data_IF_809116463323
#
_entry.id   IF_809116463323
#
_cell.length_a   1.000
_cell.length_b   1.000
_cell.length_c   1.000
_cell.angle_alpha   90.00
_cell.angle_beta   90.00
_cell.angle_gamma   90.00
#
_symmetry.space_group_name_H-M   'P 1'
#
loop_
_entity.id
_entity.type
_entity.pdbx_description
1 polymer ?
#
# COMPACT_ATOMS: atom_id res chain seq x y z
N UNK A 1 16.02 16.62 26.54
CA UNK A 1 14.99 16.63 25.74
C UNK A 1 13.55 16.29 26.18
N UNK A 2 12.73 17.82 26.28
CA UNK A 2 11.44 17.09 26.69
C UNK A 2 10.63 16.10 26.12
N UNK A 3 9.79 15.49 26.81
CA UNK A 3 9.29 14.27 26.17
C UNK A 3 7.64 15.03 25.19
N UNK A 4 8.05 14.70 24.14
CA UNK A 4 7.43 15.54 22.57
C UNK A 4 5.64 15.02 23.06
N UNK A 5 5.39 13.74 23.62
CA UNK A 5 4.48 13.50 23.42
C UNK A 5 3.83 12.88 25.33
N UNK A 6 2.71 13.52 25.72
CA UNK A 6 2.26 12.98 26.71
C UNK A 6 2.49 11.52 26.85
N UNK A 7 3.41 11.21 28.66
CA UNK A 7 2.90 9.29 28.60
C UNK A 7 2.16 8.84 28.57
N UNK A 8 0.63 8.99 28.90
CA UNK A 8 -0.72 8.09 28.46
C UNK A 8 -0.90 8.11 26.97
N UNK A 9 -0.24 8.91 25.78
CA UNK A 9 -0.54 9.16 24.43
C UNK A 9 0.84 8.41 23.84
N UNK A 10 1.61 8.22 24.81
CA UNK A 10 3.27 7.54 24.28
C UNK A 10 2.90 6.11 23.03
N UNK A 11 2.37 5.34 23.66
CA UNK A 11 2.13 4.26 23.48
C UNK A 11 1.38 3.40 22.69
N UNK A 12 0.28 4.55 22.61
CA UNK A 12 -0.68 4.92 21.49
C UNK A 12 -0.21 5.50 19.92
N UNK A 13 0.74 6.50 20.47
CA UNK A 13 1.39 6.97 18.91
C UNK A 13 2.56 6.28 18.37
N UNK A 14 3.13 5.45 19.04
CA UNK A 14 4.01 4.31 18.39
C UNK A 14 3.53 3.35 17.66
N UNK A 15 2.03 2.62 18.32
CA UNK A 15 1.06 1.28 18.22
C UNK A 15 0.30 2.00 16.42
N UNK A 16 0.04 3.55 16.39
CA UNK A 16 -0.50 3.74 15.63
C UNK A 16 0.86 4.28 14.18
N UNK A 17 1.61 4.42 14.68
CA UNK A 17 2.84 4.76 14.05
C UNK A 17 3.34 3.12 12.78
N UNK A 18 3.08 2.51 13.95
CA UNK A 18 3.90 0.77 13.43
C UNK A 18 2.74 0.14 12.64
N UNK A 19 1.46 0.50 12.92
CA UNK A 19 0.50 0.45 11.88
C UNK A 19 0.64 0.94 10.53
N UNK A 20 0.41 2.38 10.69
CA UNK A 20 0.49 3.21 9.60
C UNK A 20 1.38 2.96 8.25
N UNK A 21 2.81 2.35 9.02
CA UNK A 21 4.01 1.73 8.43
C UNK A 21 3.71 0.68 7.59
N UNK A 22 2.78 -0.18 8.02
CA UNK A 22 2.04 -1.41 7.23
C UNK A 22 1.47 -1.08 5.82
N UNK A 23 0.76 0.01 5.94
CA UNK A 23 -0.31 0.15 5.10
C UNK A 23 0.15 1.64 3.99
N UNK A 24 0.71 1.24 3.00
CA UNK A 24 1.55 2.33 2.11
C UNK A 24 0.12 3.01 1.27
N UNK A 25 -0.92 2.59 1.20
CA UNK A 25 -2.09 3.84 0.71
C UNK A 25 -2.74 5.10 1.62
N UNK A 26 -2.27 4.68 3.14
CA UNK A 26 -2.89 5.69 4.70
C UNK A 26 -3.36 4.37 4.92
N UNK A 27 -4.63 5.24 6.18
CA UNK A 27 -5.19 4.72 6.57
C UNK A 27 -6.14 5.62 7.64
N UNK A 28 -7.66 5.32 7.42
CA UNK A 28 -8.68 6.09 7.91
C UNK A 28 -8.66 6.19 9.10
N UNK A 29 -9.21 7.25 9.90
CA UNK A 29 -9.17 7.27 11.57
C UNK A 29 -10.13 6.33 11.88
N UNK A 30 -11.07 5.49 11.01
CA UNK A 30 -12.34 4.89 11.88
C UNK A 30 -11.57 3.24 11.95
N UNK A 31 -10.21 3.22 10.27
CA UNK A 31 -9.54 1.90 10.59
C UNK A 31 -8.37 2.20 11.96
N UNK A 32 -8.37 3.14 12.46
CA UNK A 32 -7.15 2.99 13.84
C UNK A 32 -7.89 2.60 14.85
N UNK A 33 -9.22 2.39 15.08
CA UNK A 33 -10.16 1.30 15.67
C UNK A 33 -9.52 0.05 16.31
N UNK A 34 -9.03 -0.62 14.74
CA UNK A 34 -8.20 -2.16 15.17
C UNK A 34 -7.23 -1.70 15.37
N UNK A 35 -6.39 -0.66 16.50
CA UNK A 35 -5.06 -0.58 17.02
C UNK A 35 -6.18 -0.43 19.17
N UNK A 36 -5.86 -1.49 19.26
CA UNK A 36 -5.79 -1.55 20.48
C UNK A 36 -5.52 -0.52 21.38
N UNK A 37 -4.26 -0.10 21.65
CA UNK A 37 -3.85 1.21 22.32
C UNK A 37 -4.78 2.60 21.68
N UNK A 38 -5.52 2.33 21.05
CA UNK A 38 -5.55 3.35 20.23
C UNK A 38 -7.27 3.49 20.37
N UNK A 39 -7.30 2.34 20.87
CA UNK A 39 -9.33 2.24 21.27
C UNK A 39 -9.35 2.19 22.67
N UNK A 40 -8.43 2.01 23.65
CA UNK A 40 -8.40 2.77 25.01
C UNK A 40 -8.74 4.09 25.10
N UNK A 41 -8.17 4.58 24.47
CA UNK A 41 -7.94 6.63 24.61
C UNK A 41 -9.67 6.73 24.22
N UNK A 42 -9.65 7.82 25.30
CA UNK A 42 -10.98 8.37 25.12
C UNK A 42 -11.08 9.81 24.36
N UNK A 43 -12.45 10.17 23.44
CA UNK A 43 -12.24 11.06 22.44
C UNK A 43 -11.49 12.38 22.19
N UNK A 44 -11.35 12.83 23.96
CA UNK A 44 -10.66 14.02 23.80
C UNK A 44 -8.80 13.51 23.63
N UNK A 45 -8.55 12.54 24.02
CA UNK A 45 -7.60 11.93 23.96
C UNK A 45 -6.65 11.67 22.72
N UNK A 46 -7.99 11.38 21.81
CA UNK A 46 -7.55 10.96 20.40
C UNK A 46 -7.43 12.05 19.90
N UNK A 47 -7.89 13.05 19.77
CA UNK A 47 -7.95 14.67 19.39
C UNK A 47 -6.82 14.86 19.50
N UNK A 48 -6.40 15.03 20.53
CA UNK A 48 -4.82 15.70 21.41
C UNK A 48 -3.41 14.89 20.91
N UNK A 49 -4.13 13.43 20.74
CA UNK A 49 -3.13 12.05 19.79
C UNK A 49 -3.03 13.14 18.01
N UNK A 50 -4.21 13.16 17.65
CA UNK A 50 -4.13 14.14 16.31
C UNK A 50 -3.57 15.30 15.68
N UNK A 51 -3.85 16.11 17.04
CA UNK A 51 -2.88 17.22 17.12
C UNK A 51 -1.33 17.45 17.58
N UNK A 52 -0.79 16.39 17.63
CA UNK A 52 0.38 16.29 18.63
C UNK A 52 0.86 15.34 16.87
N UNK A 53 0.14 14.85 16.56
CA UNK A 53 0.82 14.06 15.22
C UNK A 53 1.53 14.93 14.40
N UNK A 54 0.34 16.17 14.15
CA UNK A 54 0.21 17.22 13.15
C UNK A 54 1.38 18.04 13.12
N UNK A 55 1.05 18.71 14.74
CA UNK A 55 2.26 19.12 15.19
C UNK A 55 3.40 19.03 15.34
N UNK A 56 3.88 18.12 15.67
CA UNK A 56 5.00 17.27 15.13
C UNK A 56 5.66 16.48 13.81
N UNK A 57 4.51 17.06 13.09
CA UNK A 57 4.85 16.02 11.52
C UNK A 57 5.37 14.96 11.91
N UNK A 58 4.67 14.17 12.57
CA UNK A 58 5.28 12.44 12.53
C UNK A 58 4.50 11.70 11.74
N UNK A 59 3.03 11.64 11.53
CA UNK A 59 2.47 11.49 9.86
C UNK A 59 2.00 12.58 9.41
N UNK A 60 1.51 12.21 8.03
CA UNK A 60 0.94 13.00 7.27
C UNK A 60 -0.80 13.15 7.60
N UNK A 61 -1.26 13.84 7.87
CA UNK A 61 -2.78 14.15 8.56
C UNK A 61 -3.19 14.65 7.04
N UNK A 62 -4.46 14.09 6.22
CA UNK A 62 -5.11 14.94 5.62
C UNK A 62 -5.98 14.72 5.79
N UNK A 63 -6.96 15.87 6.15
CA UNK A 63 -8.50 16.05 6.36
C UNK A 63 -9.25 16.26 4.88
N UNK A 64 -10.21 15.44 4.94
CA UNK A 64 -10.88 15.63 3.23
C UNK A 64 -12.46 15.77 3.84
N UNK A 65 -13.22 16.61 3.83
CA UNK A 65 -14.32 16.74 3.50
C UNK A 65 -15.15 18.28 4.46
N UNK A 66 -16.82 18.10 4.30
CA UNK A 66 -16.98 19.50 4.24
C UNK A 66 -17.19 19.60 6.12
N UNK A 67 -17.19 20.73 6.94
CA UNK A 67 -16.61 20.95 8.37
C UNK A 67 -18.61 20.28 8.91
N UNK A 68 -18.60 19.04 9.48
CA UNK A 68 -19.38 18.18 10.46
C UNK A 68 -19.35 16.51 9.36
N UNK A 69 -19.18 16.43 8.71
CA UNK A 69 -18.08 14.76 8.27
C UNK A 69 -16.61 14.79 7.58
N UNK A 70 -15.85 15.36 8.04
CA UNK A 70 -14.33 14.98 8.44
C UNK A 70 -14.09 13.77 8.03
N UNK A 71 -13.82 13.17 7.20
CA UNK A 71 -12.25 12.38 6.83
C UNK A 71 -11.36 12.33 6.90
N UNK A 72 -10.66 11.74 7.80
CA UNK A 72 -8.82 12.63 8.21
C UNK A 72 -8.44 11.08 8.07
N UNK A 73 -7.09 11.22 6.77
CA UNK A 73 -6.62 9.73 6.50
C UNK A 73 -5.12 10.11 6.91
N UNK A 74 -4.14 9.13 7.81
CA UNK A 74 -3.11 8.92 8.35
C UNK A 74 -2.44 8.43 7.37
N UNK A 75 -1.22 9.15 6.74
CA UNK A 75 -0.24 8.21 5.98
C UNK A 75 1.27 8.23 6.57
N UNK A 76 2.37 7.07 5.98
CA UNK A 76 3.75 7.64 6.63
C UNK A 76 4.30 8.03 5.72
N UNK A 77 5.33 9.30 6.19
CA UNK A 77 5.93 10.14 5.25
C UNK A 77 7.08 9.14 4.39
N UNK A 78 7.46 8.07 4.29
CA UNK A 78 8.42 7.05 3.69
C UNK A 78 8.09 6.41 2.33
N UNK A 79 6.07 6.82 2.24
CA UNK A 79 5.64 6.71 1.14
C UNK A 79 4.80 7.21 0.44
N UNK A 80 5.20 8.73 1.14
CA UNK A 80 5.18 10.27 0.33
C UNK A 80 6.14 9.87 -1.04
N UNK A 81 5.97 9.16 -2.39
CA UNK A 81 6.49 9.55 -3.36
C UNK A 81 5.90 10.71 -3.94
N UNK A 82 6.91 11.94 -4.11
CA UNK A 82 6.77 13.06 -4.82
C UNK A 82 5.80 13.29 -5.84
N UNK A 83 4.74 12.55 -5.98
CA UNK A 83 3.79 12.82 -6.84
C UNK A 83 2.27 12.66 -6.26
N UNK A 84 2.02 13.94 -5.59
CA UNK A 84 0.81 14.48 -5.11
C UNK A 84 0.51 15.36 -5.93
N UNK A 85 -0.53 15.08 -6.81
CA UNK A 85 -0.87 15.84 -7.82
C UNK A 85 -2.27 16.22 -6.73
N UNK A 86 -2.69 17.50 -6.33
CA UNK A 86 -3.12 18.08 -5.20
C UNK A 86 -4.25 18.09 -6.26
N UNK A 87 -5.52 16.45 -5.46
CA UNK A 87 -6.56 16.41 -5.71
C UNK A 87 -7.12 17.19 -4.80
N UNK A 88 -7.22 18.49 -5.05
CA UNK A 88 -8.79 20.05 -4.84
C UNK A 88 -9.58 19.27 -4.70
N UNK A 89 -10.33 18.54 -3.62
CA UNK A 89 -11.80 18.64 -4.20
C UNK A 89 -12.41 19.69 -4.78
N UNK A 90 -13.06 19.70 -5.87
CA UNK A 90 -14.48 20.15 -6.08
C UNK A 90 -14.05 19.49 -7.97
N UNK A 91 -14.95 18.18 -7.85
CA UNK A 91 -15.70 18.45 -9.60
C UNK A 91 -16.09 17.01 -8.94
N UNK A 92 -17.84 18.06 -9.54
CA UNK A 92 -18.88 17.40 -10.20
C UNK A 92 -18.80 16.95 -11.78
N UNK A 93 -17.47 16.22 -12.21
CA UNK A 93 -17.34 15.54 -13.47
C UNK A 93 -17.98 14.35 -13.48
N UNK A 94 -19.17 14.07 -13.77
CA UNK A 94 -19.89 13.14 -14.39
C UNK A 94 -18.23 12.18 -15.58
N UNK A 95 -18.21 10.68 -14.65
CA UNK A 95 -16.93 10.09 -15.46
C UNK A 95 -16.89 10.32 -16.95
N UNK A 96 -15.90 10.60 -17.38
CA UNK A 96 -15.68 10.43 -18.72
C UNK A 96 -15.19 9.16 -18.97
N UNK A 97 -15.52 9.04 -20.33
CA UNK A 97 -15.13 7.57 -20.73
C UNK A 97 -14.76 7.71 -22.26
N UNK A 98 -13.65 6.84 -22.58
CA UNK A 98 -13.20 6.87 -24.06
C UNK A 98 -14.04 6.33 -25.12
N UNK A 99 -14.40 6.27 -26.13
CA UNK A 99 -14.97 5.47 -27.33
C UNK A 99 -13.78 4.78 -28.06
N UNK A 100 -13.65 3.75 -27.81
CA UNK A 100 -13.14 2.49 -29.22
C UNK A 100 -13.01 2.85 -30.48
N UNK A 101 -13.90 3.51 -31.02
CA UNK A 101 -14.10 3.71 -32.52
C UNK A 101 -13.43 5.35 -33.12
N UNK A 102 -14.20 6.49 -31.91
CA UNK A 102 -13.64 7.48 -32.52
C UNK A 102 -12.79 7.91 -31.43
N UNK A 103 -12.33 7.42 -30.93
CA UNK A 103 -11.08 7.63 -29.29
C UNK A 103 -11.45 8.83 -28.95
N UNK A 104 -12.58 9.63 -28.65
CA UNK A 104 -12.60 10.50 -28.22
C UNK A 104 -13.29 10.32 -26.70
N UNK A 105 -13.04 11.47 -25.69
CA UNK A 105 -13.37 11.38 -24.26
C UNK A 105 -15.03 11.82 -24.21
N UNK A 106 -16.11 11.09 -23.98
CA UNK A 106 -17.20 11.78 -23.81
C UNK A 106 -18.13 11.40 -22.04
N UNK A 107 -18.84 12.15 -21.85
CA UNK A 107 -19.35 11.88 -20.63
C UNK A 107 -20.28 10.33 -20.45
N UNK A 108 -20.88 9.87 -19.46
CA UNK A 108 -21.41 8.17 -19.22
C UNK A 108 -23.12 8.73 -20.21
N UNK A 109 -23.53 9.94 -20.26
CA UNK A 109 -24.93 10.00 -20.79
C UNK A 109 -24.83 9.92 -22.54
N UNK A 110 -23.45 9.99 -23.34
CA UNK A 110 -23.69 9.89 -24.45
C UNK A 110 -23.56 8.30 -25.11
N UNK A 111 -23.12 7.16 -24.21
CA UNK A 111 -22.97 6.10 -24.45
C UNK A 111 -24.60 5.12 -24.24
N UNK A 112 -24.60 3.94 -24.65
CA UNK A 112 -25.82 3.16 -24.64
C UNK A 112 -26.19 2.72 -23.28
N UNK A 113 -26.94 3.03 -22.32
CA UNK A 113 -27.20 2.05 -21.21
C UNK A 113 -26.74 3.11 -19.81
N UNK A 114 -27.58 3.47 -18.81
CA UNK A 114 -26.70 4.10 -17.57
C UNK A 114 -26.31 3.18 -16.79
N UNK A 115 -25.51 2.45 -17.49
CA UNK A 115 -25.18 0.83 -16.47
C UNK A 115 -23.91 0.17 -17.41
N UNK A 116 -23.10 0.88 -18.22
CA UNK A 116 -21.95 0.82 -18.76
C UNK A 116 -21.36 -0.36 -19.15
N UNK A 117 -22.27 -1.16 -20.31
CA UNK A 117 -22.27 -2.14 -21.57
C UNK A 117 -21.31 -2.16 -22.59
N UNK A 118 -21.83 -0.82 -23.27
CA UNK A 118 -21.66 -0.16 -24.51
C UNK A 118 -20.10 0.01 -24.66
N UNK A 119 -18.78 -0.20 -25.50
CA UNK A 119 -17.60 0.31 -25.41
C UNK A 119 -17.62 1.28 -26.56
N UNK A 120 -18.65 1.80 -27.54
CA UNK A 120 -18.85 3.04 -28.23
C UNK A 120 -19.67 3.78 -27.92
N UNK A 121 -20.15 4.96 -28.29
CA UNK A 121 -20.61 6.22 -28.09
C UNK A 121 -22.11 5.75 -28.99
N UNK A 122 -22.73 7.00 -29.12
CA UNK A 122 -24.44 6.97 -29.27
C UNK A 122 -24.11 6.97 -31.09
N UNK A 123 -23.37 8.35 -31.01
CA UNK A 123 -23.01 8.54 -32.55
C UNK A 123 -22.61 7.48 -33.46
N UNK A 124 -20.97 6.69 -32.92
CA UNK A 124 -20.92 5.45 -33.64
C UNK A 124 -21.37 4.16 -33.78
N UNK A 125 -22.05 3.99 -32.82
CA UNK A 125 -22.83 2.58 -33.05
C UNK A 125 -24.59 3.17 -33.82
N UNK A 126 -25.12 4.35 -33.90
CA UNK A 126 -25.90 5.16 -35.25
C UNK A 126 -25.11 4.98 -36.52
N UNK A 127 -23.89 5.38 -36.87
CA UNK A 127 -23.38 4.98 -37.89
C UNK A 127 -23.09 3.37 -37.99
N UNK A 128 -23.48 2.60 -37.55
CA UNK A 128 -23.33 0.83 -37.65
C UNK A 128 -24.38 0.41 -38.42
N UNK A 129 -24.04 -0.34 -39.90
CA UNK A 129 -25.16 -0.61 -40.60
C UNK A 129 -25.85 -1.64 -40.06
N UNK A 130 -27.13 -1.04 -40.46
CA UNK A 130 -28.31 -1.76 -38.70
C UNK A 130 -28.19 -3.65 -39.53
N UNK A 131 -26.97 -4.29 -39.92
CA UNK A 131 -26.93 -5.77 -40.00
C UNK A 131 -26.08 -6.29 -38.93
N UNK A 132 -25.33 -5.47 -37.63
CA UNK A 132 -24.96 -5.82 -37.21
C UNK A 132 -25.00 -5.74 -35.55
N UNK A 133 -26.45 -5.00 -35.41
CA UNK A 133 -27.41 -4.94 -34.23
C UNK A 133 -28.19 -5.98 -33.72
N UNK A 134 -28.00 -6.78 -33.91
CA UNK A 134 -28.65 -8.43 -33.70
C UNK A 134 -28.05 -9.86 -33.67
N UNK A 135 -26.72 -9.51 -33.32
CA UNK A 135 -26.13 -10.76 -32.42
C UNK A 135 -25.51 -10.55 -31.51
N UNK A 136 -26.39 -11.29 -30.23
CA UNK A 136 -25.57 -11.34 -28.90
C UNK A 136 -24.49 -12.51 -29.10
N UNK A 137 -23.31 -11.85 -28.73
CA UNK A 137 -21.90 -12.49 -28.96
C UNK A 137 -22.22 -13.61 -27.65
N UNK A 138 -22.82 -15.00 -27.90
CA UNK A 138 -22.54 -15.88 -26.81
C UNK A 138 -21.13 -16.34 -26.80
N UNK A 139 -20.63 -15.59 -26.08
CA UNK A 139 -19.53 -16.49 -25.30
C UNK A 139 -19.07 -17.62 -25.03
N UNK A 140 -18.74 -18.58 -25.67
CA UNK A 140 -18.61 -20.38 -24.91
C UNK A 140 -17.68 -20.49 -24.52
N UNK A 141 -17.97 -21.06 -23.56
CA UNK A 141 -16.90 -21.35 -22.62
C UNK A 141 -16.11 -22.33 -22.93
N UNK A 142 -15.11 -22.21 -23.36
CA UNK A 142 -14.27 -23.67 -23.75
C UNK A 142 -13.02 -22.73 -24.10
N UNK A 143 -11.76 -22.47 -23.15
CA UNK A 143 -10.68 -22.72 -22.89
C UNK A 143 -10.07 -24.08 -22.64
N UNK A 144 -9.59 -24.48 -23.50
CA UNK A 144 -8.40 -25.44 -23.81
C UNK A 144 -8.17 -25.65 -25.26
N UNK A 145 -7.64 -25.35 -25.96
CA UNK A 145 -6.46 -25.81 -26.58
C UNK A 145 -5.52 -24.93 -27.17
N UNK A 146 -4.44 -24.77 -26.14
CA UNK A 146 -3.29 -23.71 -26.31
C UNK A 146 -2.16 -24.22 -27.26
N UNK A 147 -2.47 -24.74 -28.69
CA UNK A 147 -1.19 -25.13 -29.22
C UNK A 147 -1.35 -23.91 -31.03
N UNK A 148 -0.65 -23.28 -31.17
CA UNK A 148 0.10 -22.40 -32.07
C UNK A 148 -1.82 -21.28 -32.58
N UNK A 149 -1.50 -20.45 -31.97
CA UNK A 149 -1.74 -18.97 -33.15
C UNK A 149 -0.30 -17.75 -32.69
N UNK A 150 0.77 -18.13 -33.01
CA UNK A 150 1.85 -17.02 -33.08
C UNK A 150 1.21 -15.96 -33.56
N UNK A 151 0.58 -14.35 -32.76
CA UNK A 151 -0.29 -13.61 -33.01
C UNK A 151 1.20 -12.73 -34.02
N UNK A 152 1.24 -12.82 -35.44
CA UNK A 152 2.47 -12.20 -36.18
C UNK A 152 1.39 -11.16 -36.23
N UNK A 153 1.39 -10.10 -35.82
CA UNK A 153 1.15 -8.69 -35.58
C UNK A 153 2.09 -8.36 -37.23
N UNK A 154 1.47 -7.95 -37.91
CA UNK A 154 2.12 -7.67 -39.50
C UNK A 154 2.28 -6.43 -39.67
N UNK A 155 2.91 -5.80 -38.15
CA UNK A 155 3.77 -4.54 -38.60
C UNK A 155 4.86 -4.33 -39.62
N UNK A 156 4.63 -4.02 -41.01
CA UNK A 156 5.69 -3.86 -41.91
C UNK A 156 6.57 -3.00 -41.06
N UNK A 157 7.41 -3.30 -40.80
CA UNK A 157 8.73 -2.71 -40.40
C UNK A 157 9.82 -3.42 -41.35
N UNK A 158 10.45 -2.82 -41.65
CA UNK A 158 11.71 -2.98 -43.03
C UNK A 158 12.74 -4.01 -42.26
N UNK A 159 13.01 -5.25 -42.67
CA UNK A 159 13.93 -6.52 -41.87
C UNK A 159 15.29 -5.55 -41.08
N UNK A 160 15.71 -4.26 -41.47
CA UNK A 160 16.93 -3.50 -40.80
C UNK A 160 16.60 -3.14 -39.73
N UNK A 161 15.38 -2.70 -39.46
CA UNK A 161 14.42 -2.55 -38.05
C UNK A 161 14.20 -3.14 -36.95
N UNK A 162 13.82 -4.35 -37.64
CA UNK A 162 13.56 -5.13 -36.62
C UNK A 162 14.85 -6.46 -36.15
N UNK A 163 16.13 -5.73 -36.71
CA UNK A 163 17.29 -6.53 -36.64
C UNK A 163 17.52 -5.04 -35.12
N UNK A 164 17.58 -3.97 -35.15
CA UNK A 164 18.10 -3.31 -34.64
C UNK A 164 17.57 -3.32 -33.30
N UNK A 165 16.09 -3.40 -33.30
CA UNK A 165 15.24 -3.89 -31.77
C UNK A 165 15.66 -5.10 -31.35
N UNK A 166 16.20 -6.33 -32.35
CA UNK A 166 16.29 -7.31 -31.48
C UNK A 166 17.71 -6.87 -30.44
N UNK A 167 18.34 -6.36 -31.80
CA UNK A 167 19.81 -5.88 -30.98
C UNK A 167 19.81 -4.99 -29.94
N UNK A 168 19.36 -4.39 -29.60
CA UNK A 168 18.27 -2.99 -27.96
C UNK A 168 18.27 -4.27 -27.54
N UNK A 169 17.27 -5.42 -27.35
CA UNK A 169 16.52 -5.99 -26.83
C UNK A 169 17.49 -7.12 -25.98
N UNK A 170 18.58 -7.22 -26.80
CA UNK A 170 19.75 -8.30 -26.17
C UNK A 170 20.50 -7.51 -25.67
N UNK A 171 20.75 -6.29 -25.76
CA UNK A 171 21.70 -5.07 -25.17
C UNK A 171 21.03 -5.20 -23.49
N UNK A 172 19.45 -5.19 -23.72
CA UNK A 172 19.03 -4.56 -22.31
C UNK A 172 19.33 -5.50 -21.77
N UNK A 173 18.78 -6.71 -22.00
CA UNK A 173 18.91 -8.18 -21.21
C UNK A 173 20.37 -8.41 -20.46
N UNK A 174 21.43 -8.12 -21.52
CA UNK A 174 23.01 -8.00 -20.89
C UNK A 174 23.20 -7.37 -19.77
N UNK A 175 22.92 -5.99 -19.81
CA UNK A 175 22.47 -5.01 -18.76
C UNK A 175 21.97 -5.31 -17.56
N UNK A 176 20.91 -6.24 -17.52
CA UNK A 176 20.21 -6.26 -16.30
C UNK A 176 20.29 -8.13 -15.82
N UNK A 177 21.58 -8.79 -16.33
CA UNK A 177 21.97 -9.88 -16.49
C UNK A 177 23.13 -9.31 -15.56
N UNK A 178 23.79 -8.30 -15.70
CA UNK A 178 25.03 -7.62 -14.97
C UNK A 178 24.52 -7.46 -13.83
N UNK A 179 23.38 -6.50 -13.41
CA UNK A 179 22.64 -6.14 -12.61
C UNK A 179 22.50 -7.00 -11.47
N UNK A 180 21.77 -8.66 -12.23
CA UNK A 180 20.94 -10.03 -10.98
C UNK A 180 22.51 -9.85 -10.60
N UNK A 181 23.18 -10.41 -11.45
CA UNK A 181 24.39 -11.07 -11.05
C UNK A 181 25.79 -10.50 -9.45
N UNK A 182 25.66 -8.93 -10.08
CA UNK A 182 26.03 -7.89 -8.79
C UNK A 182 24.98 -8.20 -7.81
N UNK A 183 23.83 -7.79 -7.97
CA UNK A 183 23.03 -8.65 -6.56
C UNK A 183 23.01 -9.68 -5.97
N UNK A 184 22.82 -10.63 -6.72
CA UNK A 184 23.45 -11.85 -6.18
C UNK A 184 24.56 -12.09 -5.56
N UNK A 185 25.75 -11.35 -5.82
CA UNK A 185 27.17 -11.25 -5.26
C UNK A 185 26.80 -11.07 -3.73
N UNK A 186 26.62 -9.56 -3.99
CA UNK A 186 25.84 -9.08 -2.55
C UNK A 186 24.77 -9.82 -1.59
N UNK A 187 24.18 -10.50 -2.58
CA UNK A 187 22.98 -11.34 -1.28
C UNK A 187 23.32 -12.63 -0.77
N UNK A 188 24.62 -12.94 -1.33
CA UNK A 188 25.30 -14.20 -1.08
C UNK A 188 26.10 -13.73 0.43
N UNK A 189 26.92 -12.70 0.57
CA UNK A 189 27.47 -11.96 1.24
C UNK A 189 26.54 -11.38 2.19
N UNK A 190 25.69 -10.77 2.24
CA UNK A 190 24.61 -10.44 2.80
C UNK A 190 23.86 -11.62 3.92
N UNK A 191 23.72 -12.82 3.29
CA UNK A 191 23.03 -13.75 4.21
C UNK A 191 23.81 -14.44 5.24
N UNK A 192 25.15 -14.88 5.14
CA UNK A 192 25.61 -15.34 6.17
C UNK A 192 25.35 -14.02 7.50
N UNK A 193 25.55 -12.59 7.46
CA UNK A 193 25.62 -11.66 8.40
C UNK A 193 24.04 -11.25 8.98
N UNK A 194 23.14 -11.61 7.83
CA UNK A 194 21.86 -11.63 8.49
C UNK A 194 21.37 -13.12 9.34
N UNK A 195 22.10 -13.75 9.00
CA UNK A 195 22.27 -15.03 9.81
C UNK A 195 22.78 -14.82 11.12
N UNK A 196 23.92 -14.43 11.29
CA UNK A 196 24.47 -13.95 12.56
C UNK A 196 24.11 -13.17 13.53
N UNK A 197 23.13 -11.84 12.92
CA UNK A 197 22.29 -10.91 13.14
C UNK A 197 21.29 -11.83 14.10
N UNK A 198 20.86 -12.98 13.55
CA UNK A 198 19.30 -13.34 14.01
C UNK A 198 19.57 -14.34 15.17
N UNK A 199 20.69 -15.19 14.83
CA UNK A 199 21.07 -15.82 15.87
C UNK A 199 21.57 -15.01 16.85
N UNK A 200 22.21 -13.89 16.79
CA UNK A 200 22.93 -12.84 18.02
C UNK A 200 21.80 -11.96 18.87
N UNK A 201 19.78 -11.78 18.02
CA UNK A 201 19.02 -11.68 18.47
C UNK A 201 18.06 -12.65 19.18
N UNK A 202 17.83 -13.53 18.62
CA UNK A 202 17.69 -14.69 19.83
C UNK A 202 18.09 -15.31 21.09
N UNK A 203 19.51 -15.02 20.89
CA UNK A 203 20.57 -14.88 22.22
C UNK A 203 20.11 -13.94 23.36
N UNK A 204 19.90 -12.96 22.70
CA UNK A 204 19.66 -11.82 23.74
C UNK A 204 18.10 -11.87 24.09
N UNK A 205 17.20 -12.37 23.31
CA UNK A 205 16.12 -12.73 23.45
C UNK A 205 15.47 -13.67 25.41
N UNK A 206 16.22 -14.89 24.76
CA UNK A 206 16.52 -15.37 25.66
C UNK A 206 17.18 -15.26 27.03
N UNK A 207 18.45 -14.37 26.74
CA UNK A 207 19.17 -13.87 28.33
C UNK A 207 17.75 -12.53 28.80
N UNK A 208 17.36 -12.20 28.13
CA UNK A 208 16.42 -10.67 28.78
C UNK A 208 14.96 -11.57 29.18
N UNK A 209 14.49 -12.82 28.68
CA UNK A 209 13.82 -13.52 29.53
C UNK A 209 14.27 -14.18 30.62
N UNK A 210 15.60 -15.05 30.79
CA UNK A 210 16.27 -15.35 32.02
C UNK A 210 16.30 -14.49 32.88
N UNK A 211 16.46 -13.27 32.55
CA UNK A 211 16.63 -11.83 33.58
C UNK A 211 15.67 -11.74 34.09
N UNK A 212 14.14 -11.39 33.34
CA UNK A 212 12.66 -11.05 34.12
C UNK A 212 12.35 -12.56 34.83
N UNK A 213 12.80 -13.67 34.87
CA UNK A 213 11.89 -14.57 35.55
C UNK A 213 13.40 -14.50 36.97
N UNK A 214 14.42 -14.49 36.54
CA UNK A 214 15.12 -13.94 37.64
C UNK A 214 14.40 -12.89 38.26
N UNK A 215 14.59 -11.23 38.26
CA UNK A 215 13.60 -10.12 38.42
C UNK A 215 12.43 -10.69 39.38
N UNK A 216 11.89 -11.60 38.47
CA UNK A 216 10.45 -12.44 39.67
C UNK A 216 10.93 -13.47 40.71
N UNK A 217 12.23 -13.85 40.36
CA UNK A 217 12.33 -14.58 42.03
C UNK A 217 12.98 -13.93 42.72
N UNK A 218 13.40 -12.33 42.40
CA UNK A 218 13.99 -11.91 43.60
C UNK A 218 13.08 -10.68 44.53
N UNK A 219 12.21 -10.89 43.38
CA UNK A 219 10.63 -10.11 43.83
C UNK A 219 10.30 -11.01 44.64
N UNK A 220 9.47 -12.38 44.64
CA UNK A 220 9.41 -13.38 45.75
C UNK A 220 10.30 -13.34 46.96
N UNK A 221 11.75 -12.90 47.04
CA UNK A 221 12.45 -13.36 47.44
C UNK A 221 12.59 -12.12 48.79
N UNK A 222 12.62 -10.90 48.29
CA UNK A 222 12.32 -10.02 48.96
C UNK A 222 10.92 -9.41 49.24
N UNK A 223 10.22 -9.98 49.09
CA UNK A 223 8.60 -10.13 49.84
C UNK A 223 8.66 -10.76 50.67
N UNK A 224 9.36 -12.26 50.93
CA UNK A 224 9.11 -12.86 52.50
C UNK A 224 10.59 -12.46 53.51
N UNK A 225 11.62 -11.72 52.49
CA UNK A 225 12.09 -10.69 53.51
C UNK A 225 11.44 -9.79 54.42
N UNK A 226 10.82 -9.11 53.32
CA UNK A 226 9.78 -7.83 54.12
C UNK A 226 8.48 -8.30 55.10
N UNK A 227 8.20 -9.27 55.00
CA UNK A 227 7.20 -10.59 56.08
C UNK A 227 8.20 -10.57 56.98
N UNK A 228 9.66 -10.90 57.15
CA UNK A 228 9.66 -11.05 58.49
C UNK A 228 9.91 -9.99 59.63
N UNK A 229 9.20 -10.02 60.33
CA UNK A 229 8.83 -9.47 61.51
C UNK A 229 9.58 -9.60 62.40
N UNK A 230 10.87 -8.92 62.69
CA UNK A 230 11.69 -9.30 64.28
C UNK A 230 10.65 -9.13 65.53
N UNK A 231 10.33 -10.18 65.55
CA UNK A 231 9.32 -10.16 67.17
C UNK A 231 10.67 -9.69 67.89
N UNK A 232 10.05 -8.43 68.93
CA UNK A 232 10.83 -8.06 69.87
C UNK A 232 11.46 -9.21 70.91
#
# INVERSE_FOLDING_TARGET
MARTTPPHLALALDRVKAFVSKHPNGVDVNDLLKVEAYTFLNKKARKQLLEVIEHYNQLVVIRSGKSGRESIWLRHKRYLTEHIEERNGDDTTEPLYTCAECLKEKPAGEFYGHKNKSFRCKECTDRLPAQIKTAPIQLSSDIKDKDKEVIVTKQNLSPLELRKKAEELLRQAEETERTITAKDVFQKQLEPVRREVLLAHTKVTKAVEAMVDGMAEFDKAVAKLREFKIIP
#
